data_IF_379284804570
#
_entry.id   IF_379284804570
#
_cell.length_a   1.000
_cell.length_b   1.000
_cell.length_c   1.000
_cell.angle_alpha   90.00
_cell.angle_beta   90.00
_cell.angle_gamma   90.00
#
_symmetry.space_group_name_H-M   'P 1'
#
loop_
_entity.id
_entity.type
_entity.pdbx_description
1 polymer ?
#
# COMPACT_ATOMS: atom_id res chain seq x y z
N UNK A 1 7.79 23.05 8.27
CA UNK A 1 8.08 22.36 10.23
C UNK A 1 7.84 21.23 10.45
N UNK A 2 8.09 20.85 11.17
CA UNK A 2 7.99 19.10 10.98
C UNK A 2 5.99 18.53 11.38
N UNK A 3 5.56 19.36 12.37
CA UNK A 3 4.46 19.49 12.18
C UNK A 3 3.26 19.28 10.94
N UNK A 4 3.77 20.81 10.33
CA UNK A 4 3.05 20.69 8.81
C UNK A 4 3.62 19.32 7.89
N UNK A 5 4.28 18.76 7.99
CA UNK A 5 5.18 17.18 7.40
C UNK A 5 4.05 16.08 7.92
N UNK A 6 3.93 16.35 8.93
CA UNK A 6 2.87 15.10 10.38
C UNK A 6 1.57 15.24 9.46
N UNK A 7 0.88 16.23 9.73
CA UNK A 7 -0.31 16.71 9.00
C UNK A 7 -0.50 16.26 7.64
N UNK A 8 0.45 16.46 6.87
CA UNK A 8 0.63 16.53 5.26
C UNK A 8 0.77 14.81 4.60
N UNK A 9 1.60 14.16 5.10
CA UNK A 9 1.70 13.00 5.59
C UNK A 9 0.56 11.93 5.97
N UNK A 10 -0.16 11.95 7.07
CA UNK A 10 -1.42 11.97 7.95
C UNK A 10 -2.49 11.87 6.85
N UNK A 11 -2.93 13.33 6.14
CA UNK A 11 -3.97 13.30 5.28
C UNK A 11 -3.41 12.35 3.64
N UNK A 12 -2.43 12.02 3.54
CA UNK A 12 -2.20 11.05 2.37
C UNK A 12 -2.84 9.73 2.45
N UNK A 13 -2.31 9.24 4.51
CA UNK A 13 -2.58 7.95 4.66
C UNK A 13 -3.75 7.41 4.34
N UNK A 14 -4.86 8.75 5.02
CA UNK A 14 -5.88 8.84 5.77
C UNK A 14 -6.78 8.89 4.35
N UNK A 15 -6.67 9.24 3.60
CA UNK A 15 -6.94 9.56 1.80
C UNK A 15 -6.77 8.02 1.46
N UNK A 16 -5.26 7.27 1.24
CA UNK A 16 -4.83 6.23 0.53
C UNK A 16 -5.83 4.90 1.09
N UNK A 17 -6.20 4.80 2.66
CA UNK A 17 -6.86 4.13 3.44
C UNK A 17 -8.30 4.23 3.08
N UNK A 18 -9.01 4.92 2.82
CA UNK A 18 -10.10 5.27 2.87
C UNK A 18 -10.37 5.02 0.77
N UNK A 19 -9.05 5.23 0.34
CA UNK A 19 -9.43 4.87 -1.68
C UNK A 19 -9.62 3.50 -1.29
N UNK A 20 -8.59 2.63 -1.02
CA UNK A 20 -8.19 1.34 -1.37
C UNK A 20 -8.81 0.39 -0.45
N UNK A 21 -9.64 0.95 0.78
CA UNK A 21 -11.00 -0.07 1.36
C UNK A 21 -12.15 -0.12 0.85
N UNK A 22 -12.21 0.47 -0.50
CA UNK A 22 -13.08 0.61 -1.97
C UNK A 22 -13.32 -0.42 -2.60
N UNK A 23 -11.78 -1.01 -2.98
CA UNK A 23 -11.46 -2.10 -3.59
C UNK A 23 -11.58 -3.49 -3.28
N UNK A 24 -12.75 -3.94 -3.32
CA UNK A 24 -13.05 -5.55 -3.01
C UNK A 24 -11.82 -6.57 -3.31
N UNK A 25 -11.47 -7.29 -2.26
CA UNK A 25 -10.52 -8.45 -2.38
C UNK A 25 -8.77 -7.36 -1.82
N UNK A 26 -8.80 -6.65 -1.57
CA UNK A 26 -7.81 -5.78 -0.96
C UNK A 26 -7.93 -5.74 0.33
N UNK A 27 -6.93 -6.30 1.23
CA UNK A 27 -6.90 -6.55 3.02
C UNK A 27 -5.04 -5.74 3.07
N UNK A 28 -6.15 -4.81 3.74
CA UNK A 28 -4.87 -3.64 4.91
C UNK A 28 -4.44 -4.41 5.96
N UNK A 29 -3.00 -4.72 6.00
CA UNK A 29 -2.37 -5.00 7.40
C UNK A 29 -1.60 -4.23 7.72
N UNK A 30 -2.33 -4.25 9.00
CA UNK A 30 -2.10 -3.17 10.44
C UNK A 30 -3.15 -1.39 9.96
N UNK A 31 -4.28 -1.76 11.10
CA UNK A 31 -4.55 -0.46 11.23
C UNK A 31 -4.77 0.38 12.39
N UNK A 32 -3.40 0.38 13.10
CA UNK A 32 -3.41 1.22 14.39
C UNK A 32 -3.77 2.75 13.86
N UNK A 33 -4.56 3.16 15.17
CA UNK A 33 -5.30 4.09 14.87
C UNK A 33 -4.17 5.66 14.64
N UNK A 34 -2.83 5.28 15.35
CA UNK A 34 -1.86 6.05 15.28
C UNK A 34 -0.79 5.27 14.69
N UNK A 35 -0.41 5.70 13.22
CA UNK A 35 0.85 5.06 12.58
C UNK A 35 1.24 6.43 11.70
N UNK A 36 2.13 5.47 11.04
CA UNK A 36 2.79 6.63 10.13
C UNK A 36 2.41 6.19 8.52
N UNK A 37 2.62 7.05 7.58
CA UNK A 37 2.41 7.21 6.37
C UNK A 37 3.08 5.68 5.71
N UNK A 38 2.59 4.78 6.21
CA UNK A 38 2.58 3.48 5.54
C UNK A 38 1.90 2.86 5.69
N UNK A 39 1.52 1.98 3.90
CA UNK A 39 0.00 1.51 3.67
C UNK A 39 0.61 0.15 3.21
N UNK A 40 0.72 -1.03 4.25
CA UNK A 40 0.97 -2.62 4.10
C UNK A 40 -0.90 -3.05 3.61
N UNK A 41 -0.27 -3.88 2.13
CA UNK A 41 -1.55 -4.48 2.20
C UNK A 41 -1.57 -5.63 1.13
N UNK A 42 -2.42 -6.93 1.15
CA UNK A 42 -2.53 -7.92 0.18
C UNK A 42 -3.53 -7.65 -0.62
N UNK A 43 -3.42 -8.49 -1.61
CA UNK A 43 -4.36 -8.78 -2.78
C UNK A 43 -4.77 -9.85 -2.61
N UNK A 44 -6.35 -10.97 -2.84
CA UNK A 44 -6.93 -11.98 -2.42
C UNK A 44 -6.21 -12.62 -3.77
N UNK A 45 -5.60 -14.24 -3.89
CA UNK A 45 -5.65 -14.37 -4.95
C UNK A 45 -4.18 -14.54 -5.66
N UNK A 46 -3.98 -13.16 -5.23
CA UNK A 46 -2.28 -12.82 -6.24
C UNK A 46 -1.32 -12.55 -5.16
N UNK A 47 -0.23 -13.31 -5.99
CA UNK A 47 0.97 -13.01 -5.21
C UNK A 47 1.71 -11.78 -5.06
N UNK A 48 2.20 -11.31 -4.05
CA UNK A 48 2.85 -9.78 -3.74
C UNK A 48 4.04 -9.70 -4.51
N UNK A 49 4.80 -10.82 -5.06
CA UNK A 49 5.82 -10.52 -6.39
C UNK A 49 5.15 -9.98 -7.49
N UNK A 50 3.71 -10.00 -7.99
CA UNK A 50 3.36 -10.13 -9.41
C UNK A 50 2.78 -8.51 -8.87
N UNK A 51 1.65 -8.31 -7.97
CA UNK A 51 1.78 -6.85 -7.47
C UNK A 51 2.68 -6.14 -7.50
N UNK A 52 3.81 -6.18 -7.17
CA UNK A 52 5.24 -5.23 -7.11
C UNK A 52 5.22 -4.93 -9.02
N UNK A 53 5.81 -6.37 -9.69
CA UNK A 53 5.59 -6.18 -11.17
C UNK A 53 4.95 -5.10 -11.96
N UNK A 54 3.48 -5.90 -11.94
CA UNK A 54 2.74 -4.93 -12.65
C UNK A 54 2.39 -3.68 -11.89
N UNK A 55 2.66 -3.05 -10.52
CA UNK A 55 2.99 -1.82 -10.24
C UNK A 55 3.72 -0.56 -11.11
N UNK A 56 4.92 -1.53 -11.07
CA UNK A 56 6.15 -0.74 -11.62
C UNK A 56 5.99 -0.43 -13.42
N UNK A 57 5.30 -1.63 -14.10
CA UNK A 57 4.81 -1.21 -15.22
C UNK A 57 3.79 0.07 -15.67
N UNK A 58 3.05 0.12 -14.14
CA UNK A 58 2.11 1.35 -13.93
C UNK A 58 2.95 2.37 -13.71
N UNK A 59 4.18 2.21 -13.59
CA UNK A 59 5.14 4.02 -12.90
C UNK A 59 4.81 4.06 -11.67
N UNK A 60 4.34 2.90 -10.78
CA UNK A 60 4.45 3.22 -9.37
C UNK A 60 5.40 2.22 -8.96
N UNK A 61 5.64 2.95 -7.72
CA UNK A 61 7.50 2.40 -6.78
C UNK A 61 6.82 2.03 -5.55
N UNK A 62 6.65 0.60 -5.98
CA UNK A 62 6.38 -0.11 -4.26
C UNK A 62 7.59 -0.93 -3.78
N UNK A 63 7.26 -1.39 -2.41
CA UNK A 63 7.83 -2.96 -2.27
C UNK A 63 7.16 -4.20 -1.98
N UNK A 64 7.87 -5.23 -2.49
CA UNK A 64 6.74 -6.22 -2.07
C UNK A 64 8.17 -7.37 -0.84
N UNK A 65 7.38 -7.93 -0.47
CA UNK A 65 8.20 -9.12 0.63
C UNK A 65 8.16 -9.20 1.91
N UNK A 66 8.84 -9.40 2.44
CA UNK A 66 8.59 -9.64 4.04
C UNK A 66 9.24 -8.12 5.00
N UNK A 67 9.95 -7.25 4.13
CA UNK A 67 10.31 -5.70 4.37
C UNK A 67 11.45 -6.13 5.95
N UNK A 68 11.64 -7.24 5.83
CA UNK A 68 13.03 -7.27 7.36
C UNK A 68 12.15 -7.47 8.28
N UNK A 69 10.61 -7.95 8.32
CA UNK A 69 10.07 -8.32 9.67
C UNK A 69 9.53 -9.48 9.11
N UNK A 70 10.22 -10.48 8.84
CA UNK A 70 9.82 -12.02 8.68
C UNK A 70 8.86 -12.74 9.77
N UNK A 71 8.98 -12.57 11.07
CA UNK A 71 7.76 -12.97 12.09
C UNK A 71 6.94 -12.08 12.14
N UNK A 72 6.58 -10.58 11.49
CA UNK A 72 5.30 -10.14 11.41
C UNK A 72 4.62 -10.87 10.35
N UNK A 73 4.96 -11.36 9.65
CA UNK A 73 4.46 -12.02 8.37
C UNK A 73 3.89 -13.42 8.71
N UNK A 74 4.72 -14.35 9.74
CA UNK A 74 4.33 -15.42 10.11
C UNK A 74 3.46 -14.90 11.43
N UNK A 75 3.34 -14.00 12.20
CA UNK A 75 1.87 -13.86 12.82
C UNK A 75 0.87 -14.05 12.35
N UNK A 76 0.71 -12.73 11.44
CA UNK A 76 -0.27 -12.40 10.25
C UNK A 76 -0.71 -13.60 9.44
N UNK A 77 0.20 -14.66 9.38
CA UNK A 77 -0.38 -15.62 8.57
C UNK A 77 -0.26 -15.70 6.79
N UNK A 78 1.18 -14.45 6.31
CA UNK A 78 0.97 -14.57 5.23
C UNK A 78 2.26 -14.46 4.81
N UNK A 79 2.68 -14.65 3.59
CA UNK A 79 4.19 -14.93 2.94
C UNK A 79 4.65 -13.39 3.27
N UNK A 80 3.88 -12.64 2.33
CA UNK A 80 4.92 -11.25 2.10
C UNK A 80 3.48 -10.05 1.86
N UNK A 81 3.87 -8.76 2.19
CA UNK A 81 2.61 -7.82 1.49
C UNK A 81 3.64 -7.08 0.56
N UNK A 82 2.56 -6.36 0.08
CA UNK A 82 3.14 -5.32 -0.69
C UNK A 82 2.87 -3.94 0.09
N UNK A 83 3.82 -2.96 -0.16
CA UNK A 83 4.23 -1.58 0.49
C UNK A 83 4.01 -0.65 -0.04
N UNK A 84 2.98 0.35 0.02
CA UNK A 84 3.46 2.01 -0.15
C UNK A 84 3.51 2.86 0.86
N UNK A 85 4.82 3.25 0.87
CA UNK A 85 5.30 4.60 1.68
C UNK A 85 5.37 5.75 1.26
N UNK A 86 4.81 7.15 2.24
CA UNK A 86 4.28 8.12 1.62
C UNK A 86 5.54 8.70 2.59
N UNK A 87 5.81 10.48 2.08
CA UNK A 87 6.84 10.86 2.83
C UNK A 87 6.44 12.44 1.84
N UNK A 88 7.08 13.58 2.20
CA UNK A 88 6.76 14.64 2.47
C UNK A 88 6.50 15.34 1.08
N UNK A 89 7.16 14.59 -0.38
CA UNK A 89 7.05 15.11 -1.83
C UNK A 89 5.75 14.06 -2.30
N UNK A 90 5.49 13.55 -1.38
CA UNK A 90 4.05 12.63 -1.84
C UNK A 90 2.87 14.18 -2.35
N UNK A 91 1.86 13.27 -3.37
CA UNK A 91 0.84 14.14 -3.17
C UNK A 91 -0.39 13.45 -3.31
N UNK A 92 -1.48 13.61 -3.40
CA UNK A 92 -2.72 13.08 -3.60
C UNK A 92 -2.87 12.14 -5.18
N UNK A 93 -2.04 12.60 -6.05
CA UNK A 93 -2.24 12.44 -7.24
C UNK A 93 -1.22 11.18 -7.40
N UNK A 94 -0.69 10.90 -6.40
CA UNK A 94 0.31 10.14 -6.28
C UNK A 94 -0.28 8.69 -5.74
N UNK A 95 -1.31 8.90 -4.46
CA UNK A 95 -2.59 8.08 -4.14
C UNK A 95 -3.17 7.97 -5.45
N UNK A 96 -3.76 8.53 -5.82
CA UNK A 96 -4.54 8.27 -7.22
C UNK A 96 -4.06 7.28 -8.11
N UNK A 97 -2.69 7.49 -8.31
CA UNK A 97 -1.71 6.59 -9.02
C UNK A 97 -1.80 5.18 -8.79
N UNK A 98 -1.49 5.30 -7.53
CA UNK A 98 -1.27 3.70 -6.43
C UNK A 98 -2.71 3.04 -6.58
N UNK A 99 -3.63 4.00 -6.70
CA UNK A 99 -4.95 3.53 -6.09
C UNK A 99 -5.51 2.31 -7.80
N UNK A 100 -5.22 3.51 -8.94
CA UNK A 100 -5.79 2.80 -10.28
C UNK A 100 -4.56 1.73 -10.64
N UNK A 101 -3.12 1.50 -9.87
CA UNK A 101 -2.29 0.55 -10.19
C UNK A 101 -2.65 -0.56 -9.58
N UNK A 102 -3.59 -0.44 -8.53
CA UNK A 102 -4.33 -1.49 -7.31
C UNK A 102 -5.06 -2.48 -8.36
N UNK A 103 -5.75 -1.32 -9.12
CA UNK A 103 -7.51 -1.91 -9.74
C UNK A 103 -6.83 -2.66 -11.02
N UNK A 104 -5.70 -1.81 -11.73
CA UNK A 104 -5.28 -2.78 -12.99
C UNK A 104 -4.49 -3.72 -12.43
N UNK A 105 -4.08 -4.12 -11.57
CA UNK A 105 -3.48 -5.42 -10.98
C UNK A 105 -4.50 -6.52 -10.66
N UNK A 106 -5.79 -6.10 -10.20
CA UNK A 106 -6.70 -6.89 -10.15
C UNK A 106 -7.64 -7.55 -11.46
N UNK A 107 -7.43 -6.11 -12.23
CA UNK A 107 -7.92 -6.99 -14.03
C UNK A 107 -7.12 -8.10 -14.51
N UNK A 108 -6.05 -7.61 -14.30
CA UNK A 108 -4.88 -8.78 -15.01
C UNK A 108 -5.12 -10.00 -14.21
N UNK A 109 -5.78 -10.01 -13.36
CA UNK A 109 -5.82 -11.61 -12.89
C UNK A 109 -7.21 -12.22 -12.64
N UNK A 110 -8.08 -11.34 -12.93
CA UNK A 110 -9.20 -11.78 -12.82
C UNK A 110 -9.75 -12.17 -14.10
#
# INVERSE_FOLDING_TARGET
GIENIAKHEKELLDYATQEIRKIEGVQIIGNAIEKASVLSFVIEGIHPHDIGTIMDKQGVAIRTGHHCTQPTMDFYGIPATARASFAIYNSRKDVDALINAVKKTIEVFA
#
